data_IF_676034265339
#
_entry.id   IF_676034265339
#
_cell.length_a   1.000
_cell.length_b   1.000
_cell.length_c   1.000
_cell.angle_alpha   90.00
_cell.angle_beta   90.00
_cell.angle_gamma   90.00
#
_symmetry.space_group_name_H-M   'P 1'
#
loop_
_entity.id
_entity.type
_entity.pdbx_description
1 polymer ?
#
# COMPACT_ATOMS: atom_id res chain seq x y z
N UNK A 1 35.38 10.76 10.15
CA UNK A 1 34.72 10.57 9.25
C UNK A 1 35.65 9.12 8.65
N UNK A 2 35.10 7.94 8.58
CA UNK A 2 35.77 7.30 8.37
C UNK A 2 35.09 6.50 7.04
N UNK A 3 35.90 5.82 5.81
CA UNK A 3 35.30 6.01 4.42
C UNK A 3 35.68 4.25 4.00
N UNK A 4 34.45 3.52 4.32
CA UNK A 4 34.76 2.09 3.56
C UNK A 4 34.94 2.18 2.06
N UNK A 5 35.30 1.71 1.23
CA UNK A 5 35.43 1.77 -0.14
C UNK A 5 34.28 0.36 -0.30
N UNK A 6 34.24 -0.44 0.00
CA UNK A 6 33.42 -1.46 0.07
C UNK A 6 32.32 -1.89 1.17
N UNK A 7 31.32 -2.91 0.87
CA UNK A 7 30.66 -3.08 1.71
C UNK A 7 31.11 -4.38 2.71
N UNK A 8 32.11 -5.28 1.99
CA UNK A 8 32.89 -6.06 2.74
C UNK A 8 33.13 -5.47 3.96
N UNK A 9 34.25 -4.54 3.77
CA UNK A 9 35.04 -3.81 4.67
C UNK A 9 34.53 -3.33 5.85
N UNK A 10 33.02 -2.64 5.62
CA UNK A 10 32.55 -2.16 6.34
C UNK A 10 31.99 -2.81 8.04
N UNK A 11 32.21 -3.64 8.05
CA UNK A 11 31.99 -4.40 9.45
C UNK A 11 33.28 -4.12 10.32
N UNK A 12 34.50 -4.49 9.69
CA UNK A 12 35.99 -4.94 10.38
C UNK A 12 36.25 -2.56 10.39
N UNK A 13 35.80 -2.22 9.47
CA UNK A 13 35.79 -0.58 9.87
C UNK A 13 34.80 -0.24 11.26
N UNK A 14 34.13 -0.69 11.33
CA UNK A 14 33.11 -0.24 12.37
C UNK A 14 33.83 -0.52 13.18
N UNK A 15 33.91 -2.16 13.92
CA UNK A 15 34.40 -2.41 14.72
C UNK A 15 35.93 -1.98 15.21
N UNK A 16 36.57 -1.30 14.01
CA UNK A 16 37.95 -0.73 14.40
C UNK A 16 37.31 0.27 14.82
N UNK A 17 36.60 1.56 14.71
CA UNK A 17 35.86 2.75 15.16
C UNK A 17 35.56 2.81 16.51
N UNK A 18 35.13 1.52 17.12
CA UNK A 18 34.46 1.35 18.28
C UNK A 18 35.62 1.54 19.26
N UNK A 19 36.50 -0.13 18.27
CA UNK A 19 37.77 0.16 19.37
C UNK A 19 38.67 1.33 19.87
N UNK A 20 38.43 2.27 18.51
CA UNK A 20 38.92 3.54 19.07
C UNK A 20 38.32 4.55 19.76
N UNK A 21 37.49 4.60 19.49
CA UNK A 21 36.24 5.77 20.14
C UNK A 21 35.24 4.39 20.97
N UNK A 22 35.48 4.55 21.95
CA UNK A 22 34.48 3.32 22.49
C UNK A 22 33.25 4.58 23.33
N UNK A 23 33.06 5.62 23.89
CA UNK A 23 32.25 6.32 23.95
C UNK A 23 31.79 7.17 23.15
N UNK A 24 31.98 7.33 21.78
CA UNK A 24 31.42 8.07 20.91
C UNK A 24 30.31 7.01 20.14
N UNK A 25 29.40 8.11 19.82
CA UNK A 25 28.17 7.23 19.14
C UNK A 25 28.67 7.68 17.71
N UNK A 26 28.40 5.79 16.82
CA UNK A 26 29.23 5.36 15.55
C UNK A 26 28.05 5.47 15.12
N UNK A 27 27.97 6.50 13.69
CA UNK A 27 27.06 6.54 12.73
C UNK A 27 27.21 5.82 11.52
N UNK A 28 26.47 5.27 10.70
CA UNK A 28 26.55 3.93 9.58
C UNK A 28 26.38 4.89 8.17
N UNK A 29 26.45 5.47 7.51
CA UNK A 29 25.98 6.23 6.31
C UNK A 29 26.27 5.30 5.68
N UNK A 30 25.49 4.68 5.07
CA UNK A 30 25.61 3.30 3.73
C UNK A 30 24.62 3.88 3.50
N UNK A 31 24.21 3.06 2.31
CA UNK A 31 23.85 3.20 0.80
C UNK A 31 22.04 2.69 0.95
N UNK A 32 21.59 2.62 0.34
CA UNK A 32 20.38 2.71 -0.13
C UNK A 32 20.14 1.44 -1.59
N UNK A 33 20.20 0.62 -0.80
CA UNK A 33 20.55 -0.38 -2.40
C UNK A 33 18.68 -1.28 -2.70
N UNK A 34 17.97 -1.29 -4.18
CA UNK A 34 17.00 -2.12 -4.66
C UNK A 34 17.37 -3.32 -4.14
N UNK A 35 18.91 -3.88 -3.93
CA UNK A 35 18.66 -5.19 -3.56
C UNK A 35 18.39 -5.46 -2.05
N UNK A 36 18.79 -4.57 -1.32
CA UNK A 36 18.95 -4.61 0.08
C UNK A 36 19.99 -5.21 1.05
N UNK A 37 21.01 -5.02 0.09
CA UNK A 37 22.56 -5.57 0.96
C UNK A 37 23.42 -4.59 1.65
N UNK A 38 23.50 -3.28 0.67
CA UNK A 38 23.65 -2.26 1.71
C UNK A 38 23.28 -2.39 3.27
N UNK A 39 21.73 -1.62 3.20
CA UNK A 39 21.49 -2.18 4.17
C UNK A 39 21.36 -2.57 5.18
N UNK A 40 21.61 -4.29 4.67
CA UNK A 40 21.76 -5.68 5.58
C UNK A 40 23.38 -5.40 6.17
N UNK A 41 24.33 -5.22 5.27
CA UNK A 41 25.74 -4.97 5.50
C UNK A 41 25.92 -4.01 6.69
N UNK A 42 25.31 -2.83 6.39
CA UNK A 42 25.34 -1.69 7.08
C UNK A 42 24.28 -2.29 9.14
N UNK A 43 23.38 -2.56 8.73
CA UNK A 43 23.10 -3.19 10.27
C UNK A 43 23.60 -4.34 10.48
N UNK A 44 24.44 -4.93 9.66
CA UNK A 44 25.63 -6.31 10.67
C UNK A 44 26.41 -5.31 11.06
N UNK A 45 27.12 -4.71 10.52
CA UNK A 45 28.10 -3.74 11.28
C UNK A 45 27.55 -2.77 12.56
N UNK A 46 26.45 -1.89 12.16
CA UNK A 46 25.98 -1.33 13.51
C UNK A 46 25.63 -2.50 14.42
N UNK A 47 25.10 -3.35 14.24
CA UNK A 47 25.26 -4.59 15.68
C UNK A 47 26.53 -4.86 16.31
N UNK A 48 27.47 -4.57 15.08
CA UNK A 48 28.87 -5.12 15.53
C UNK A 48 29.55 -4.12 16.59
N UNK A 49 28.65 -2.81 16.49
CA UNK A 49 29.93 -1.86 17.42
C UNK A 49 28.79 -0.65 17.45
N UNK A 50 27.73 -1.36 18.34
CA UNK A 50 26.49 -0.29 18.84
C UNK A 50 26.23 1.29 18.04
N UNK A 51 26.23 0.56 16.83
CA UNK A 51 26.19 1.97 16.37
C UNK A 51 24.80 1.94 15.59
N UNK A 52 24.37 3.12 15.14
CA UNK A 52 23.10 3.10 14.05
C UNK A 52 23.18 3.79 12.41
N UNK A 53 22.02 2.87 11.94
CA UNK A 53 22.18 2.92 10.65
C UNK A 53 21.40 4.22 9.80
N UNK A 54 22.63 4.82 9.19
CA UNK A 54 21.47 6.29 8.60
C UNK A 54 21.49 5.81 7.18
N UNK A 55 20.25 5.91 6.30
CA UNK A 55 20.47 5.20 4.73
C UNK A 55 19.63 6.59 4.43
N UNK A 56 20.08 6.88 2.85
CA UNK A 56 19.68 8.04 2.04
C UNK A 56 18.50 8.32 1.86
N UNK A 57 17.31 9.38 1.64
CA UNK A 57 16.28 9.11 1.59
C UNK A 57 15.57 9.06 0.48
N UNK A 58 16.45 8.53 -0.84
CA UNK A 58 16.85 7.74 -2.12
C UNK A 58 17.04 6.40 -2.60
N UNK A 59 16.76 5.90 -3.57
CA UNK A 59 17.35 4.81 -3.96
C UNK A 59 18.95 5.29 -4.15
N UNK A 60 20.02 4.45 -4.18
CA UNK A 60 21.44 4.92 -4.25
C UNK A 60 22.34 5.55 -2.75
N UNK A 61 23.12 6.49 -2.93
CA UNK A 61 24.16 7.06 -1.85
C UNK A 61 24.00 8.29 -1.57
N UNK A 62 24.63 8.56 -0.57
CA UNK A 62 24.30 10.27 0.04
C UNK A 62 24.64 11.13 -0.56
N UNK A 63 25.55 10.81 -1.89
CA UNK A 63 26.05 11.99 -2.69
C UNK A 63 24.65 12.49 -3.60
N UNK A 64 24.19 10.87 -4.31
CA UNK A 64 22.64 11.17 -4.79
C UNK A 64 21.41 11.87 -4.11
N UNK A 65 21.16 11.67 -2.76
CA UNK A 65 20.46 12.40 -1.95
C UNK A 65 20.87 13.87 -1.73
N UNK A 66 21.94 14.52 -2.03
CA UNK A 66 22.90 16.00 -1.86
C UNK A 66 22.35 15.83 -3.20
N UNK A 67 22.71 16.00 -4.19
CA UNK A 67 22.30 16.32 -5.26
C UNK A 67 20.79 16.72 -5.55
N UNK A 68 20.02 15.70 -5.42
CA UNK A 68 18.36 15.45 -5.71
C UNK A 68 17.96 16.78 -4.55
N UNK A 69 18.30 16.70 -3.27
CA UNK A 69 17.48 17.51 -2.34
C UNK A 69 18.36 18.90 -1.76
N UNK A 70 20.06 18.79 -1.89
CA UNK A 70 20.48 19.91 -1.39
C UNK A 70 20.90 19.74 -0.22
N UNK A 71 21.81 20.42 0.44
CA UNK A 71 23.05 20.16 1.69
C UNK A 71 22.17 20.13 3.18
N UNK A 72 20.93 21.10 3.21
CA UNK A 72 20.45 20.81 4.55
C UNK A 72 19.16 20.02 4.58
N UNK A 73 18.37 19.45 3.36
CA UNK A 73 17.72 18.34 3.40
C UNK A 73 18.33 16.66 4.21
N UNK A 74 19.50 16.55 2.71
CA UNK A 74 20.42 15.55 3.36
C UNK A 74 20.72 15.90 5.05
N UNK A 75 21.22 16.75 5.26
CA UNK A 75 21.84 16.94 6.70
C UNK A 75 20.54 16.24 7.88
N UNK A 76 19.35 17.28 7.36
CA UNK A 76 18.30 16.50 7.92
C UNK A 76 17.77 15.48 8.09
N UNK A 77 17.57 14.44 6.95
CA UNK A 77 17.87 13.30 6.66
C UNK A 77 18.62 12.27 7.56
N UNK A 78 20.54 12.69 7.42
CA UNK A 78 21.18 11.99 8.76
C UNK A 78 20.50 12.23 9.72
N UNK A 79 20.30 13.45 10.42
CA UNK A 79 19.92 14.13 11.90
C UNK A 79 18.58 13.10 12.78
N UNK A 80 17.43 12.81 11.49
CA UNK A 80 16.41 12.05 11.94
C UNK A 80 16.63 10.30 11.88
N UNK A 81 17.67 10.06 11.36
CA UNK A 81 17.66 8.92 11.53
C UNK A 81 19.01 8.45 12.33
N UNK A 82 19.54 9.05 12.78
CA UNK A 82 20.12 8.80 14.23
C UNK A 82 19.69 9.36 15.57
N UNK A 83 18.50 10.07 15.13
CA UNK A 83 18.02 10.86 16.58
C UNK A 83 17.19 9.63 16.90
N UNK A 84 17.35 9.83 18.62
CA UNK A 84 16.89 8.01 19.29
C UNK A 84 15.42 8.24 18.82
N UNK A 85 14.95 7.20 18.69
CA UNK A 85 13.09 7.31 18.65
C UNK A 85 12.87 7.72 19.54
N UNK A 86 11.70 8.67 19.46
CA UNK A 86 11.39 9.51 20.72
C UNK A 86 10.60 8.61 21.71
N UNK A 87 11.16 8.44 22.95
CA UNK A 87 10.49 7.62 24.26
C UNK A 87 9.23 8.38 24.26
N UNK A 88 8.12 7.72 24.03
CA UNK A 88 6.66 6.88 24.05
C UNK A 88 6.35 7.92 25.27
N UNK A 89 5.65 8.98 25.56
CA UNK A 89 5.13 9.53 26.83
C UNK A 89 4.38 8.78 27.46
N UNK A 90 4.22 7.16 27.31
CA UNK A 90 3.42 6.61 28.10
C UNK A 90 4.35 5.95 28.53
N UNK A 91 5.72 5.81 27.97
CA UNK A 91 6.97 5.23 29.12
C UNK A 91 7.40 5.95 30.16
N UNK A 92 7.21 7.04 29.91
CA UNK A 92 7.82 8.17 31.35
C UNK A 92 6.75 9.10 31.97
N UNK A 93 5.72 9.42 31.14
CA UNK A 93 4.73 10.05 32.56
C UNK A 93 4.07 9.04 33.42
N UNK A 94 3.47 9.85 34.28
CA UNK A 94 2.99 8.90 35.28
C UNK A 94 1.63 8.96 35.25
N UNK A 95 0.83 7.85 36.14
CA UNK A 95 -0.45 7.77 36.09
C UNK A 95 -1.13 8.62 36.33
N UNK A 96 -0.77 9.45 37.56
CA UNK A 96 -1.72 10.71 38.40
C UNK A 96 -1.56 11.51 37.01
N UNK A 97 -0.27 12.01 36.50
CA UNK A 97 -0.31 13.33 35.36
C UNK A 97 -1.34 13.01 34.17
N UNK A 98 -1.48 11.60 33.76
CA UNK A 98 -2.09 11.44 32.63
C UNK A 98 -3.75 11.41 33.42
N UNK A 99 -4.13 10.64 34.58
CA UNK A 99 -5.22 10.81 34.69
C UNK A 99 -5.92 12.28 35.12
N UNK A 100 -4.80 12.72 35.45
CA UNK A 100 -5.24 15.01 35.63
C UNK A 100 -5.63 15.46 33.94
N UNK A 101 -4.94 14.96 32.62
CA UNK A 101 -5.48 15.49 31.77
C UNK A 101 -6.86 15.17 31.48
N UNK A 102 -7.14 16.73 30.54
CA UNK A 102 -8.45 16.97 29.98
C UNK A 102 -7.76 15.73 28.93
N UNK A 103 -9.35 15.43 28.01
CA UNK A 103 -9.72 14.77 26.50
C UNK A 103 -8.79 14.52 25.27
N UNK A 104 -8.75 15.95 25.30
CA UNK A 104 -7.85 16.46 23.86
C UNK A 104 -6.36 16.11 23.97
N UNK A 105 -5.79 16.79 25.75
CA UNK A 105 -4.48 16.15 25.72
C UNK A 105 -4.24 15.18 25.78
N UNK A 106 -5.11 14.08 26.28
CA UNK A 106 -5.00 12.63 26.62
C UNK A 106 -4.88 12.20 24.93
N UNK A 107 -5.69 12.48 24.11
CA UNK A 107 -5.78 12.25 22.27
C UNK A 107 -3.96 13.11 22.12
N UNK A 108 -3.84 13.72 22.00
CA UNK A 108 -2.24 14.77 21.72
C UNK A 108 -1.56 13.52 21.78
N UNK A 109 -1.12 12.77 23.64
CA UNK A 109 -0.21 12.11 23.81
C UNK A 109 -0.67 10.87 23.23
N UNK A 110 -1.58 10.57 22.96
CA UNK A 110 -2.06 9.23 21.89
C UNK A 110 -1.04 9.41 20.69
N UNK A 111 -1.64 10.84 20.07
CA UNK A 111 -0.92 11.00 18.90
C UNK A 111 0.87 11.07 18.84
N UNK A 112 1.18 12.00 19.76
CA UNK A 112 2.65 11.49 20.15
C UNK A 112 3.29 10.59 20.01
N UNK A 113 2.17 9.48 20.40
CA UNK A 113 2.92 7.84 20.66
C UNK A 113 2.69 7.11 19.35
N UNK A 114 1.84 7.63 18.75
CA UNK A 114 2.06 6.75 17.08
C UNK A 114 2.97 7.70 15.92
N UNK A 115 2.89 9.09 16.40
CA UNK A 115 3.19 10.20 15.38
C UNK A 115 2.62 9.97 14.33
N UNK A 116 3.78 10.23 13.50
CA UNK A 116 2.65 10.40 11.61
C UNK A 116 2.24 9.45 10.91
N UNK A 117 1.99 8.08 12.17
CA UNK A 117 1.53 7.22 11.50
C UNK A 117 -0.12 6.97 11.51
N UNK A 118 -0.75 8.06 11.98
CA UNK A 118 -2.14 7.85 12.19
C UNK A 118 -2.99 9.00 11.08
N UNK A 119 -3.64 8.57 10.50
CA UNK A 119 -4.66 9.31 9.72
C UNK A 119 -5.85 9.19 9.69
N UNK A 120 -7.00 10.08 9.30
CA UNK A 120 -8.07 9.73 8.92
C UNK A 120 -8.71 9.87 7.50
N UNK A 121 -9.81 9.52 7.15
CA UNK A 121 -10.19 9.47 5.81
C UNK A 121 -11.15 10.58 5.67
N UNK A 122 -11.32 11.37 4.46
CA UNK A 122 -11.54 12.50 3.81
C UNK A 122 -13.13 13.04 4.74
N UNK A 123 -13.71 11.85 5.25
CA UNK A 123 -14.73 12.15 5.99
C UNK A 123 -14.60 12.62 7.42
N UNK A 124 -13.25 11.62 8.01
CA UNK A 124 -12.98 12.39 9.37
C UNK A 124 -13.60 10.61 10.06
N UNK A 125 -13.99 9.49 9.70
CA UNK A 125 -14.52 8.43 10.43
C UNK A 125 -13.99 7.12 10.37
N UNK A 126 -13.07 6.77 9.68
CA UNK A 126 -12.60 5.90 9.46
C UNK A 126 -11.03 6.00 9.62
N UNK A 127 -10.18 5.71 10.95
CA UNK A 127 -9.09 6.07 11.39
C UNK A 127 -7.66 4.18 10.58
N UNK A 128 -7.08 5.30 9.89
CA UNK A 128 -5.86 4.22 9.47
C UNK A 128 -4.55 4.45 9.83
N UNK A 129 -3.85 3.48 9.83
CA UNK A 129 -2.14 3.40 9.95
C UNK A 129 -1.37 3.10 9.20
N UNK A 130 -0.34 3.66 9.27
CA UNK A 130 0.89 3.51 8.21
C UNK A 130 1.79 2.59 8.76
N UNK A 131 1.42 1.27 7.93
CA UNK A 131 2.41 0.20 8.07
C UNK A 131 2.89 -0.29 6.73
N UNK A 132 4.24 -0.45 6.92
CA UNK A 132 5.12 -1.09 5.87
C UNK A 132 4.26 -0.77 4.30
N UNK A 133 4.59 0.85 4.90
CA UNK A 133 4.50 1.19 3.22
C UNK A 133 2.82 1.45 2.73
N UNK A 134 2.01 1.49 3.35
CA UNK A 134 1.13 1.18 3.33
C UNK A 134 -0.20 1.85 4.37
N UNK A 135 -1.38 3.18 4.02
CA UNK A 135 -1.99 2.91 4.89
C UNK A 135 -3.43 2.29 5.25
N UNK A 136 -3.45 1.14 6.26
CA UNK A 136 -4.62 0.15 6.33
C UNK A 136 -5.55 0.81 8.01
N UNK A 137 -6.80 0.75 7.15
CA UNK A 137 -7.93 1.40 7.78
C UNK A 137 -7.88 0.03 8.93
N UNK A 138 -7.50 0.38 10.52
CA UNK A 138 -8.04 0.01 11.37
C UNK A 138 -9.56 0.25 12.39
N UNK A 139 -9.86 -1.51 12.38
CA UNK A 139 -10.85 -1.59 12.42
C UNK A 139 -11.42 -0.60 14.09
N UNK A 140 -12.65 -0.35 14.45
CA UNK A 140 -12.54 0.72 15.45
C UNK A 140 -11.93 0.54 16.70
N UNK A 141 -12.70 -1.45 17.00
CA UNK A 141 -12.59 -1.94 18.37
C UNK A 141 -11.09 -2.03 18.46
N UNK A 142 -10.22 -3.01 17.33
CA UNK A 142 -8.81 -3.00 17.69
C UNK A 142 -7.85 -1.60 18.18
N UNK A 143 -8.69 -0.88 17.77
CA UNK A 143 -7.66 0.95 17.81
C UNK A 143 -8.30 0.82 19.31
N UNK A 144 -9.59 0.54 19.62
CA UNK A 144 -9.74 1.07 21.03
C UNK A 144 -9.30 0.13 21.82
N UNK A 145 -8.68 -1.32 21.85
CA UNK A 145 -7.83 -1.97 22.49
C UNK A 145 -6.82 -1.07 22.36
N UNK A 146 -5.97 -0.95 21.26
CA UNK A 146 -5.01 -0.47 21.53
C UNK A 146 -4.47 0.98 22.34
N UNK A 147 -5.89 1.58 22.55
CA UNK A 147 -5.96 3.05 22.99
C UNK A 147 -6.10 2.83 24.67
N UNK A 148 -6.76 1.00 25.17
CA UNK A 148 -6.90 0.83 26.32
C UNK A 148 -5.68 -0.05 26.85
N UNK A 149 -4.66 -0.04 25.84
CA UNK A 149 -3.53 -0.96 26.46
C UNK A 149 -2.76 0.01 26.79
N UNK A 150 -2.56 1.30 26.29
CA UNK A 150 -1.60 2.99 26.79
C UNK A 150 -2.55 3.38 28.32
N UNK A 151 -3.75 3.06 28.39
CA UNK A 151 -4.48 3.28 29.55
C UNK A 151 -3.71 2.58 30.61
N UNK A 152 -3.89 0.88 30.54
CA UNK A 152 -2.95 0.26 30.91
C UNK A 152 -1.66 0.31 31.22
N UNK A 153 -0.65 0.29 30.38
CA UNK A 153 1.14 0.19 30.62
C UNK A 153 1.32 1.69 31.80
N UNK A 154 0.20 2.55 32.17
CA UNK A 154 0.12 4.20 32.85
C UNK A 154 -0.33 3.37 34.15
N UNK A 155 -1.16 2.04 33.81
CA UNK A 155 -1.84 1.45 35.47
C UNK A 155 -3.48 2.87 35.12
N UNK A 156 -3.27 3.47 34.44
CA UNK A 156 -4.33 4.34 34.78
C UNK A 156 -5.84 3.80 34.75
N UNK A 157 -6.94 4.27 34.87
CA UNK A 157 -8.42 3.94 35.14
C UNK A 157 -8.89 4.31 34.00
N UNK A 158 -9.71 3.15 33.13
CA UNK A 158 -10.17 3.70 31.45
C UNK A 158 -11.97 3.16 31.79
N UNK A 159 -12.93 3.64 31.23
CA UNK A 159 -14.08 2.98 30.62
C UNK A 159 -14.13 2.92 29.07
N UNK A 160 -15.04 1.83 28.45
CA UNK A 160 -15.73 1.73 27.09
C UNK A 160 -15.63 3.83 26.65
N UNK A 161 -16.28 4.24 27.48
CA UNK A 161 -16.89 5.28 27.10
C UNK A 161 -15.85 6.69 27.15
N UNK A 162 -14.97 6.70 28.18
CA UNK A 162 -13.84 7.05 28.54
C UNK A 162 -12.82 7.15 26.93
N UNK A 163 -12.43 5.61 26.15
CA UNK A 163 -11.68 5.44 25.15
C UNK A 163 -12.60 6.05 24.07
N UNK A 164 -13.64 5.53 24.03
CA UNK A 164 -14.23 5.94 22.85
C UNK A 164 -14.26 7.59 22.57
N UNK A 165 -14.60 8.36 23.78
CA UNK A 165 -14.11 10.18 23.78
C UNK A 165 -12.74 10.30 23.29
N UNK A 166 -12.07 9.76 23.90
CA UNK A 166 -10.27 9.86 23.67
C UNK A 166 -10.45 9.63 22.26
N UNK A 167 -10.39 8.51 21.90
CA UNK A 167 -10.18 8.08 20.45
C UNK A 167 -10.84 8.82 19.08
N UNK A 168 -12.65 9.52 19.76
CA UNK A 168 -13.39 10.48 18.99
C UNK A 168 -12.66 12.11 18.69
N UNK A 169 -12.14 12.44 20.06
CA UNK A 169 -10.96 13.23 20.56
C UNK A 169 -9.95 13.80 19.45
N UNK A 170 -9.40 12.53 19.30
CA UNK A 170 -8.23 12.35 18.71
C UNK A 170 -8.72 12.21 16.62
N UNK A 171 -9.44 11.97 16.41
CA UNK A 171 -10.01 11.63 15.18
C UNK A 171 -9.90 13.53 14.68
N UNK A 172 -9.99 14.15 15.38
CA UNK A 172 -9.95 16.20 15.01
C UNK A 172 -8.70 16.08 15.11
N UNK A 173 -7.82 15.84 15.80
CA UNK A 173 -6.30 16.37 15.66
C UNK A 173 -5.21 15.60 14.79
N UNK A 174 -5.64 14.17 14.35
CA UNK A 174 -4.42 13.13 13.12
C UNK A 174 -5.51 14.02 11.80
N UNK A 175 -3.88 14.36 11.15
CA UNK A 175 -4.21 14.30 9.79
C UNK A 175 -5.06 13.50 8.72
N UNK A 176 -5.99 13.85 7.91
CA UNK A 176 -6.85 13.65 6.88
C UNK A 176 -6.23 13.17 5.77
N UNK A 177 -6.32 11.76 5.59
CA UNK A 177 -6.18 11.23 4.05
C UNK A 177 -5.86 12.39 2.81
N UNK A 178 -4.81 12.52 1.78
CA UNK A 178 -5.18 12.75 0.35
C UNK A 178 -5.50 11.62 -0.27
N UNK A 179 -5.96 11.45 -1.52
CA UNK A 179 -5.72 10.63 -2.45
C UNK A 179 -4.43 10.19 -3.17
N UNK A 180 -3.84 9.22 -3.16
CA UNK A 180 -2.85 8.34 -3.61
C UNK A 180 -3.07 9.15 -4.99
N UNK A 181 -1.45 9.98 -5.46
CA UNK A 181 -1.34 10.00 -7.12
C UNK A 181 -1.48 9.03 -7.86
N UNK A 182 -2.12 8.91 -8.91
CA UNK A 182 -2.39 7.74 -9.81
C UNK A 182 -0.90 7.53 -10.45
N UNK A 183 -0.27 8.14 -10.65
CA UNK A 183 1.47 8.29 -11.42
C UNK A 183 1.98 6.86 -10.37
N UNK A 184 1.69 6.65 -9.32
CA UNK A 184 2.38 5.85 -7.91
C UNK A 184 1.60 4.82 -8.22
N UNK A 185 2.81 3.67 -8.37
CA UNK A 185 2.86 2.46 -7.86
C UNK A 185 3.86 1.47 -6.91
N UNK A 186 2.50 1.17 -6.32
CA UNK A 186 3.49 0.76 -4.75
C UNK A 186 4.02 -0.44 -5.39
N UNK A 187 5.65 -0.89 -4.34
CA UNK A 187 6.05 -2.59 -4.62
C UNK A 187 6.72 -3.03 -3.22
N UNK A 188 6.69 -3.86 -3.42
CA UNK A 188 6.89 -4.04 -1.46
C UNK A 188 7.72 -3.52 -1.10
N UNK A 189 8.87 -3.56 -2.28
CA UNK A 189 10.01 -2.65 -1.78
C UNK A 189 10.48 -1.06 -1.87
N UNK A 190 9.44 -0.04 -2.47
CA UNK A 190 9.08 1.03 -2.75
C UNK A 190 7.88 1.13 -3.59
N UNK A 191 8.14 2.38 -4.26
CA UNK A 191 6.98 3.44 -4.83
C UNK A 191 7.71 3.32 -6.55
N UNK A 192 7.04 3.25 -7.63
CA UNK A 192 7.65 3.72 -8.87
C UNK A 192 6.71 4.74 -9.11
N UNK A 193 7.22 6.00 -9.53
CA UNK A 193 6.97 6.99 -10.26
C UNK A 193 6.98 7.11 -11.32
N UNK A 194 5.50 6.66 -12.51
CA UNK A 194 5.85 6.71 -13.62
C UNK A 194 5.77 7.79 -14.33
N UNK A 195 5.40 9.15 -14.20
CA UNK A 195 5.86 9.99 -14.98
C UNK A 195 6.77 9.83 -15.21
N UNK A 196 8.53 9.89 -14.50
CA UNK A 196 9.44 10.11 -14.37
C UNK A 196 10.53 8.73 -14.65
N UNK A 197 10.11 7.72 -14.30
CA UNK A 197 10.50 6.41 -14.34
C UNK A 197 10.88 6.25 -12.94
N UNK A 198 11.13 7.33 -11.73
CA UNK A 198 11.74 7.32 -11.01
C UNK A 198 11.23 6.20 -9.44
N UNK A 199 11.99 5.61 -8.79
CA UNK A 199 11.83 4.32 -7.83
C UNK A 199 12.35 5.17 -6.71
N UNK A 200 10.94 5.27 -5.48
CA UNK A 200 11.21 6.09 -4.32
C UNK A 200 11.35 5.44 -3.21
N UNK A 201 11.79 5.21 -2.21
CA UNK A 201 11.54 4.57 -1.01
C UNK A 201 9.98 4.79 -0.20
N UNK A 202 9.50 3.80 0.83
CA UNK A 202 8.04 4.16 1.22
C UNK A 202 8.03 5.46 1.70
N UNK A 203 7.08 6.25 1.18
CA UNK A 203 7.03 7.47 2.26
C UNK A 203 5.31 7.68 2.97
N UNK A 204 5.04 7.63 4.06
CA UNK A 204 3.43 8.36 4.31
C UNK A 204 2.61 9.09 3.76
N UNK A 205 3.69 9.82 2.72
CA UNK A 205 3.23 11.04 2.53
C UNK A 205 2.44 10.84 0.65
N UNK A 206 3.02 9.32 0.53
CA UNK A 206 2.50 8.95 -0.94
C UNK A 206 1.29 8.15 -1.03
N UNK A 207 0.22 8.38 0.62
CA UNK A 207 -1.09 7.97 1.03
C UNK A 207 -1.37 6.38 -0.22
N UNK A 208 -0.05 5.52 -0.17
CA UNK A 208 -0.59 4.38 -0.80
C UNK A 208 -1.44 3.72 -0.13
N UNK A 209 -2.37 2.76 -0.55
CA UNK A 209 -3.38 1.80 0.31
C UNK A 209 -3.22 0.68 -0.08
N UNK A 210 -2.31 0.41 -1.07
CA UNK A 210 -1.79 -1.22 -1.28
C UNK A 210 -0.53 -1.17 -1.92
N UNK A 211 0.06 -2.38 -2.31
CA UNK A 211 1.38 -2.47 -3.28
C UNK A 211 1.08 -3.90 -3.42
N UNK A 212 1.90 -3.94 -4.49
CA UNK A 212 2.09 -5.03 -5.43
C UNK A 212 3.10 -6.08 -4.41
N UNK A 213 2.32 -7.00 -4.04
CA UNK A 213 3.43 -8.07 -3.56
C UNK A 213 4.96 -8.54 -4.12
N UNK A 214 5.06 -7.68 -5.07
CA UNK A 214 6.01 -7.86 -5.98
C UNK A 214 7.59 -6.90 -5.63
N UNK A 215 8.81 -7.18 -5.93
CA UNK A 215 9.27 -6.40 -5.97
C UNK A 215 10.00 -5.68 -7.22
N UNK A 216 10.16 -4.44 -6.71
CA UNK A 216 10.17 -3.87 -8.40
C UNK A 216 11.89 -3.90 -8.30
N UNK A 217 12.45 -3.95 -9.38
CA UNK A 217 13.96 -3.94 -10.15
C UNK A 217 14.16 -3.60 -10.84
N UNK A 218 15.29 -2.50 -11.58
CA UNK A 218 15.87 -2.23 -13.02
C UNK A 218 15.84 -3.03 -13.98
N UNK A 219 15.29 -2.16 -15.20
CA UNK A 219 15.28 -2.58 -16.26
C UNK A 219 17.14 -3.01 -16.41
N UNK A 220 17.26 -4.56 -17.15
CA UNK A 220 18.62 -4.96 -17.79
C UNK A 220 18.70 -4.68 -19.24
N UNK A 221 19.70 -4.25 -19.89
CA UNK A 221 20.38 -3.95 -20.97
C UNK A 221 19.91 -4.95 -22.27
N UNK A 222 18.88 -4.87 -23.13
CA UNK A 222 18.15 -5.95 -23.58
C UNK A 222 16.96 -6.39 -22.94
N UNK A 223 16.52 -6.49 -22.08
CA UNK A 223 15.43 -7.27 -21.69
C UNK A 223 14.03 -6.87 -22.06
N UNK A 224 13.58 -8.55 -22.73
CA UNK A 224 12.14 -8.13 -22.89
C UNK A 224 11.72 -9.48 -22.57
N UNK A 225 9.97 -9.14 -22.83
CA UNK A 225 9.14 -10.12 -22.46
C UNK A 225 9.36 -11.90 -22.62
N UNK A 226 10.12 -11.70 -23.81
CA UNK A 226 10.32 -13.07 -24.89
C UNK A 226 11.46 -13.32 -24.18
N UNK A 227 12.50 -12.80 -23.38
CA UNK A 227 13.76 -13.30 -23.20
C UNK A 227 13.70 -13.82 -21.20
N UNK A 228 13.51 -12.57 -20.70
CA UNK A 228 13.29 -12.43 -19.18
C UNK A 228 12.07 -12.90 -18.49
N UNK A 229 11.24 -13.22 -19.47
CA UNK A 229 9.77 -14.06 -18.90
C UNK A 229 8.56 -14.95 -19.84
N UNK A 230 9.98 -16.11 -20.32
CA UNK A 230 9.63 -17.15 -21.23
C UNK A 230 8.30 -17.35 -21.38
N UNK A 231 7.93 -17.35 -20.10
CA UNK A 231 6.79 -18.95 -19.59
C UNK A 231 5.12 -17.56 -19.59
N UNK A 232 5.98 -16.55 -19.35
CA UNK A 232 4.73 -15.66 -19.19
C UNK A 232 4.31 -15.36 -20.83
N UNK A 233 5.30 -14.66 -21.45
CA UNK A 233 5.24 -14.91 -23.46
C UNK A 233 4.59 -15.66 -23.53
N UNK A 234 5.00 -16.99 -23.36
CA UNK A 234 4.44 -18.08 -23.91
C UNK A 234 2.65 -17.96 -23.89
N UNK A 235 2.82 -18.36 -22.64
CA UNK A 235 0.91 -18.06 -22.34
C UNK A 235 0.06 -16.43 -23.01
N UNK A 236 0.61 -15.15 -23.00
CA UNK A 236 0.63 -13.86 -23.51
C UNK A 236 0.20 -14.26 -24.73
N UNK A 237 1.44 -14.63 -25.65
CA UNK A 237 1.53 -15.13 -27.18
C UNK A 237 0.13 -15.97 -27.60
N UNK A 238 -0.02 -17.05 -26.63
CA UNK A 238 -1.10 -17.77 -26.91
C UNK A 238 -2.50 -17.30 -26.64
N UNK A 239 -2.64 -16.75 -25.29
CA UNK A 239 -3.80 -15.70 -25.22
C UNK A 239 -4.44 -14.90 -26.34
N UNK A 240 -3.64 -14.56 -26.21
CA UNK A 240 -3.74 -13.36 -28.01
C UNK A 240 -4.18 -14.57 -29.42
N UNK A 241 -3.89 -15.06 -29.26
CA UNK A 241 -3.77 -15.90 -30.72
C UNK A 241 -2.47 -15.47 -31.36
N UNK A 242 -1.48 -15.67 -30.89
CA UNK A 242 -0.66 -15.00 -32.13
C UNK A 242 -0.19 -13.61 -32.25
N UNK A 243 -1.56 -12.65 -31.84
CA UNK A 243 -1.63 -11.24 -32.69
C UNK A 243 -1.32 -9.99 -31.95
N UNK A 244 -0.07 -10.02 -32.14
CA UNK A 244 0.32 -8.46 -31.34
C UNK A 244 -0.50 -7.57 -31.23
N UNK A 245 -1.34 -6.79 -31.48
CA UNK A 245 -1.96 -5.59 -30.88
C UNK A 245 -3.06 -6.62 -29.41
N UNK A 246 -3.78 -7.46 -30.07
CA UNK A 246 -3.80 -8.54 -28.15
C UNK A 246 -3.41 -8.66 -27.69
N UNK A 247 -2.21 -9.03 -27.42
CA UNK A 247 -1.17 -8.85 -26.70
C UNK A 247 -1.28 -7.53 -26.10
N UNK A 248 -0.79 -6.40 -26.53
CA UNK A 248 -0.81 -5.08 -25.99
C UNK A 248 -2.25 -4.75 -25.36
N UNK A 249 -3.47 -5.21 -25.78
CA UNK A 249 -4.68 -5.05 -24.54
C UNK A 249 -4.35 -5.95 -23.50
N UNK A 250 -4.11 -6.92 -23.47
CA UNK A 250 -3.99 -7.72 -22.17
C UNK A 250 -3.03 -7.34 -21.48
N UNK A 251 -1.81 -6.99 -21.65
CA UNK A 251 -1.04 -6.05 -21.35
C UNK A 251 -1.56 -4.82 -20.05
N UNK A 252 -2.16 -4.03 -21.49
CA UNK A 252 -3.09 -2.49 -20.93
C UNK A 252 -4.05 -3.13 -19.60
N UNK A 253 -4.60 -4.44 -20.07
CA UNK A 253 -5.33 -4.73 -18.72
C UNK A 253 -4.49 -5.09 -17.72
N UNK A 254 -3.25 -5.94 -17.69
CA UNK A 254 -2.79 -6.29 -16.77
C UNK A 254 -1.97 -5.19 -16.22
N UNK A 255 -1.87 -3.58 -16.67
CA UNK A 255 -1.74 -2.68 -16.15
C UNK A 255 -2.48 -1.89 -15.21
N UNK A 256 -3.82 -2.01 -16.17
CA UNK A 256 -4.81 -1.06 -15.10
C UNK A 256 -4.96 -2.00 -13.93
N UNK A 257 -4.76 -3.53 -13.73
CA UNK A 257 -4.75 -3.90 -12.44
C UNK A 257 -3.48 -3.39 -11.36
N UNK A 258 -2.18 -3.35 -12.31
CA UNK A 258 -1.05 -3.21 -11.53
C UNK A 258 -1.00 -1.58 -11.04
N UNK A 259 -1.38 -0.64 -11.64
CA UNK A 259 -1.25 0.73 -11.14
C UNK A 259 -2.73 1.25 -10.95
N UNK A 260 -3.60 0.08 -10.35
CA UNK A 260 -5.08 0.70 -10.16
C UNK A 260 -5.55 1.68 -10.10
N UNK A 261 -6.08 1.62 -12.04
CA UNK A 261 -6.52 2.87 -12.90
C UNK A 261 -7.92 2.14 -13.19
N UNK A 262 -9.04 1.92 -11.82
CA UNK A 262 -10.42 2.45 -11.93
C UNK A 262 -10.90 3.40 -12.41
N UNK A 263 -9.89 4.67 -12.44
CA UNK A 263 -10.25 6.02 -13.49
C UNK A 263 -10.63 6.06 -14.69
N UNK A 264 -10.28 4.88 -15.07
CA UNK A 264 -10.31 4.64 -16.44
C UNK A 264 -12.42 4.37 -16.86
N UNK A 265 -12.54 4.35 -15.87
CA UNK A 265 -14.06 3.89 -15.66
C UNK A 265 -14.10 2.75 -16.69
N UNK A 266 -13.46 1.74 -16.54
CA UNK A 266 -13.61 0.50 -17.46
C UNK A 266 -13.83 -0.84 -16.35
N UNK A 267 -14.28 -2.13 -16.84
CA UNK A 267 -13.84 -2.96 -16.32
C UNK A 267 -13.60 -4.52 -17.16
N UNK A 268 -12.78 -5.02 -16.92
CA UNK A 268 -12.22 -6.10 -17.66
C UNK A 268 -13.11 -7.68 -17.47
N UNK A 269 -13.10 -8.18 -19.22
CA UNK A 269 -14.10 -9.54 -18.78
C UNK A 269 -13.34 -10.37 -19.49
N UNK A 270 -12.53 -11.29 -19.24
CA UNK A 270 -12.10 -12.74 -19.76
C UNK A 270 -12.96 -13.49 -20.18
N UNK A 271 -13.07 -13.94 -21.73
CA UNK A 271 -13.71 -15.35 -22.16
C UNK A 271 -12.90 -16.02 -23.03
N UNK A 272 -13.53 -17.64 -22.98
CA UNK A 272 -12.91 -18.59 -23.76
C UNK A 272 -13.28 -19.43 -23.52
N UNK A 273 -12.85 -20.67 -23.93
CA UNK A 273 -13.32 -22.45 -23.21
C UNK A 273 -12.29 -22.41 -22.25
N UNK A 274 -12.67 -23.91 -22.08
CA UNK A 274 -11.98 -24.17 -20.84
C UNK A 274 -10.54 -24.71 -21.05
N UNK A 275 -9.49 -24.25 -20.01
CA UNK A 275 -7.89 -24.56 -20.43
C UNK A 275 -7.49 -23.77 -21.67
N UNK A 276 -8.18 -22.44 -21.93
CA UNK A 276 -7.83 -21.34 -22.76
C UNK A 276 -6.92 -20.05 -21.88
N UNK A 277 -6.50 -20.40 -20.55
CA UNK A 277 -5.47 -20.06 -20.00
C UNK A 277 -6.65 -18.23 -19.01
N UNK A 278 -7.79 -18.48 -19.52
CA UNK A 278 -8.14 -17.42 -18.29
C UNK A 278 -7.58 -17.31 -16.79
N UNK A 279 -7.69 -18.59 -16.33
CA UNK A 279 -7.43 -18.88 -14.67
C UNK A 279 -6.13 -17.95 -14.36
N UNK A 280 -5.00 -17.95 -15.40
CA UNK A 280 -3.77 -17.67 -15.41
C UNK A 280 -3.76 -16.05 -15.32
N UNK A 281 -4.96 -15.79 -16.32
CA UNK A 281 -4.93 -14.27 -16.20
C UNK A 281 -5.56 -13.32 -14.85
N UNK A 282 -6.24 -14.73 -14.32
CA UNK A 282 -6.93 -13.98 -13.11
C UNK A 282 -5.97 -13.97 -11.73
N UNK A 283 -5.01 -14.80 -12.04
CA UNK A 283 -3.93 -15.16 -11.11
C UNK A 283 -2.68 -14.16 -11.08
N UNK A 284 -2.46 -13.58 -12.08
CA UNK A 284 -1.22 -12.91 -12.59
C UNK A 284 -1.84 -11.34 -12.15
N UNK A 285 -3.24 -10.90 -12.60
CA UNK A 285 -3.98 -9.92 -12.28
C UNK A 285 -3.97 -9.90 -10.57
N UNK A 286 -4.27 -11.08 -9.86
CA UNK A 286 -4.00 -11.09 -8.44
C UNK A 286 -2.46 -11.07 -8.29
N UNK A 287 -1.52 -11.16 -8.55
CA UNK A 287 -0.20 -11.06 -8.16
C UNK A 287 0.05 -9.24 -8.21
N UNK A 288 -0.34 -8.90 -9.32
CA UNK A 288 -0.03 -7.65 -9.75
C UNK A 288 -0.74 -6.73 -8.60
N UNK A 289 -2.02 -6.77 -8.57
CA UNK A 289 -2.84 -6.14 -7.12
C UNK A 289 -2.46 -6.19 -6.12
N UNK A 290 -1.45 -7.41 -5.38
CA UNK A 290 -1.37 -8.23 -4.59
C UNK A 290 -2.46 -9.29 -3.46
N UNK A 291 -2.17 -10.18 -2.96
CA UNK A 291 -3.41 -11.51 -2.74
C UNK A 291 -4.12 -10.86 -1.83
N UNK A 292 -3.41 -9.70 -0.76
CA UNK A 292 -3.99 -8.73 0.18
C UNK A 292 -5.31 -7.85 -0.75
N UNK A 293 -4.47 -7.59 -1.38
CA UNK A 293 -5.73 -6.51 -2.40
C UNK A 293 -6.12 -6.83 -3.02
N UNK A 294 -6.31 -8.12 -3.46
CA UNK A 294 -7.84 -8.77 -4.42
C UNK A 294 -8.62 -9.60 -3.96
N UNK A 295 -9.96 -9.56 -4.40
CA UNK A 295 -11.14 -10.41 -3.61
C UNK A 295 -11.52 -10.93 -4.40
N UNK A 296 -12.64 -11.91 -4.18
CA UNK A 296 -13.64 -12.95 -5.14
C UNK A 296 -15.12 -12.18 -4.45
N UNK A 297 -16.12 -11.85 -5.70
CA UNK A 297 -17.17 -11.97 -5.26
C UNK A 297 -18.52 -12.21 -6.59
N UNK A 298 -19.23 -12.25 -6.08
CA UNK A 298 -20.53 -12.40 -7.24
C UNK A 298 -20.97 -10.97 -7.48
N UNK A 299 -21.69 -10.84 -9.12
CA UNK A 299 -22.39 -9.74 -9.35
C UNK A 299 -23.63 -8.88 -8.50
N UNK A 300 -24.33 -9.95 -7.81
CA UNK A 300 -25.28 -9.67 -6.68
C UNK A 300 -24.22 -9.13 -5.40
N UNK A 301 -23.05 -9.18 -5.31
CA UNK A 301 -22.07 -8.54 -4.25
C UNK A 301 -21.99 -7.11 -4.55
N UNK A 302 -21.73 -7.15 -5.95
CA UNK A 302 -21.57 -5.31 -6.29
C UNK A 302 -23.03 -5.05 -6.06
N UNK A 303 -24.24 -5.40 -6.41
CA UNK A 303 -25.62 -4.70 -6.54
C UNK A 303 -25.90 -4.24 -5.30
N UNK A 304 -26.03 -5.37 -4.12
CA UNK A 304 -26.26 -5.28 -2.32
C UNK A 304 -25.47 -4.74 -1.99
N UNK A 305 -25.77 -3.03 -1.50
CA UNK A 305 -25.98 -2.34 -0.31
C UNK A 305 -24.86 -2.92 1.08
N UNK A 306 -25.85 -4.38 1.22
CA UNK A 306 -25.18 -4.95 2.03
C UNK A 306 -24.19 -6.22 1.96
N UNK A 307 -23.57 -6.93 1.13
CA UNK A 307 -22.95 -7.50 0.70
C UNK A 307 -21.72 -6.76 0.19
N UNK A 308 -21.55 -5.59 -0.60
CA UNK A 308 -20.37 -4.58 -0.59
C UNK A 308 -19.77 -4.06 0.57
N UNK A 309 -20.28 -4.26 1.52
CA UNK A 309 -19.34 -4.08 2.69
C UNK A 309 -18.25 -5.15 2.48
N UNK A 310 -18.04 -6.12 1.92
CA UNK A 310 -17.19 -6.91 1.68
C UNK A 310 -16.27 -6.56 0.91
N UNK A 311 -16.68 -6.06 0.10
CA UNK A 311 -15.31 -5.34 -1.42
C UNK A 311 -14.78 -3.70 -0.73
N UNK A 312 -14.99 -3.68 0.18
CA UNK A 312 -14.51 -2.23 1.23
C UNK A 312 -12.35 -2.42 1.25
N UNK A 313 -11.66 -1.90 0.66
CA UNK A 313 -10.24 -1.72 1.03
C UNK A 313 -9.29 -3.05 -0.16
N UNK A 314 -10.63 -3.42 -1.06
CA UNK A 314 -9.60 -4.03 -2.14
C UNK A 314 -9.50 -3.21 -3.17
N UNK A 315 -8.38 -3.43 -4.06
CA UNK A 315 -8.01 -2.55 -5.34
C UNK A 315 -8.54 -3.39 -6.57
N UNK A 316 -8.65 -5.12 -6.57
CA UNK A 316 -9.19 -6.09 -7.36
C UNK A 316 -10.33 -6.59 -7.11
N UNK A 317 -11.09 -7.02 -7.56
CA UNK A 317 -12.74 -7.55 -7.85
C UNK A 317 -12.66 -8.52 -8.25
N UNK A 318 -12.51 -9.50 -8.03
CA UNK A 318 -13.00 -10.62 -9.37
C UNK A 318 -14.02 -11.42 -9.40
N UNK A 319 -14.69 -11.67 -10.35
CA UNK A 319 -16.06 -12.00 -10.89
C UNK A 319 -16.08 -13.60 -11.52
N UNK A 320 -15.49 -14.71 -10.61
CA UNK A 320 -15.82 -15.83 -11.45
C UNK A 320 -17.19 -16.25 -12.13
N UNK A 321 -17.29 -17.43 -13.33
CA UNK A 321 -18.31 -17.44 -13.72
C UNK A 321 -20.00 -16.71 -13.67
N UNK A 322 -20.04 -15.79 -13.77
CA UNK A 322 -21.16 -14.81 -13.89
C UNK A 322 -21.70 -14.92 -14.96
N UNK A 323 -21.48 -16.36 -15.95
CA UNK A 323 -22.42 -15.91 -17.29
C UNK A 323 -23.81 -15.60 -17.47
N UNK A 324 -24.55 -16.25 -16.33
CA UNK A 324 -25.95 -16.36 -16.22
C UNK A 324 -26.52 -15.17 -15.95
N UNK A 325 -26.07 -14.26 -15.12
CA UNK A 325 -26.44 -13.30 -14.60
C UNK A 325 -27.49 -12.38 -15.49
N UNK A 326 -28.90 -11.43 -15.04
CA UNK A 326 -29.11 -10.53 -15.58
C UNK A 326 -29.43 -9.60 -14.79
N UNK A 327 -29.11 -8.52 -14.97
CA UNK A 327 -29.30 -6.97 -14.39
C UNK A 327 -29.06 -5.78 -15.29
N UNK A 328 -29.52 -4.52 -14.52
CA UNK A 328 -28.70 -3.27 -15.02
C UNK A 328 -27.48 -2.96 -14.81
N UNK A 329 -26.59 -3.25 -13.89
CA UNK A 329 -25.62 -3.43 -13.46
C UNK A 329 -25.34 -2.03 -12.89
N UNK A 330 -26.10 -1.59 -12.05
CA UNK A 330 -26.17 -0.52 -11.01
C UNK A 330 -25.41 -0.23 -10.15
N UNK A 331 -25.13 -1.00 -9.34
CA UNK A 331 -23.54 -1.51 -8.65
C UNK A 331 -22.69 -1.71 -8.99
N UNK A 332 -22.43 -2.12 -10.34
CA UNK A 332 -20.97 -2.03 -10.89
C UNK A 332 -21.16 -0.99 -11.92
N UNK A 333 -21.77 -0.07 -12.52
CA UNK A 333 -21.61 1.17 -13.34
C UNK A 333 -21.02 2.31 -12.25
N UNK A 334 -21.54 2.17 -11.03
CA UNK A 334 -21.38 3.30 -9.61
C UNK A 334 -19.95 2.92 -9.36
N UNK A 335 -19.45 1.53 -9.09
CA UNK A 335 -17.94 1.09 -8.30
C UNK A 335 -16.97 1.69 -9.64
N UNK A 336 -17.37 1.02 -10.95
CA UNK A 336 -16.22 1.44 -12.04
C UNK A 336 -16.60 2.97 -12.34
N UNK A 337 -17.41 3.33 -12.41
CA UNK A 337 -17.53 4.95 -12.93
C UNK A 337 -16.91 6.07 -11.82
N UNK A 338 -16.30 5.10 -10.49
CA UNK A 338 -16.08 5.90 -9.41
C UNK A 338 -17.04 6.58 -8.61
N UNK A 339 -18.28 6.37 -8.68
CA UNK A 339 -19.22 7.14 -8.16
C UNK A 339 -19.51 6.47 -6.61
N UNK A 340 -19.74 7.41 -5.76
CA UNK A 340 -20.02 6.85 -4.35
C UNK A 340 -21.24 6.02 -4.22
N UNK A 341 -20.84 4.85 -3.34
CA UNK A 341 -21.78 3.66 -3.29
C UNK A 341 -22.26 3.69 -1.64
N UNK A 342 -23.30 3.18 -1.57
CA UNK A 342 -24.14 2.54 -0.41
C UNK A 342 -23.52 1.69 0.30
N UNK A 343 -22.79 1.39 1.32
CA UNK A 343 -22.56 0.59 2.05
C UNK A 343 -23.26 0.31 3.26
N UNK A 344 -23.88 -1.08 3.76
CA UNK A 344 -24.31 -1.38 5.01
C UNK A 344 -24.01 -2.49 5.71
N UNK A 345 -23.03 -2.50 6.33
CA UNK A 345 -22.13 -3.37 7.67
C UNK A 345 -23.23 -3.80 8.45
N UNK A 346 -23.27 -5.27 8.49
CA UNK A 346 -23.86 -5.61 9.62
C UNK A 346 -23.59 -5.15 10.72
N UNK A 347 -25.05 -4.89 11.77
CA UNK A 347 -24.41 -4.08 12.86
C UNK A 347 -23.88 -3.04 12.90
N UNK A 348 -23.60 -2.31 12.11
CA UNK A 348 -23.48 -0.73 11.82
C UNK A 348 -24.25 0.34 10.99
N UNK A 349 -24.21 1.31 10.91
CA UNK A 349 -25.02 2.31 10.47
C UNK A 349 -24.72 2.49 9.37
N UNK A 350 -25.37 2.72 8.22
CA UNK A 350 -25.28 2.75 6.88
C UNK A 350 -24.29 3.60 6.84
N UNK A 351 -23.06 3.93 5.36
CA UNK A 351 -22.51 4.97 5.01
C UNK A 351 -22.34 5.20 3.44
N UNK A 352 -21.70 6.18 2.79
CA UNK A 352 -21.45 6.29 1.39
C UNK A 352 -20.26 5.99 1.93
N UNK A 353 -19.35 5.55 0.54
CA UNK A 353 -18.33 5.96 0.55
C UNK A 353 -17.84 5.02 -1.22
N UNK A 354 -16.30 5.35 -1.32
CA UNK A 354 -16.25 4.66 -2.57
C UNK A 354 -15.21 3.73 -2.93
N UNK A 355 -15.43 3.17 -3.68
CA UNK A 355 -14.77 1.36 -3.95
C UNK A 355 -13.46 1.36 -4.96
N UNK A 356 -12.59 1.96 -4.64
CA UNK A 356 -11.51 2.59 -5.80
C UNK A 356 -10.99 0.56 -6.36
N UNK A 357 -11.88 -0.28 -7.08
CA UNK A 357 -11.31 -1.53 -7.52
C UNK A 357 -11.21 -1.44 -9.07
N UNK A 358 -10.23 -1.81 -9.56
CA UNK A 358 -10.57 -2.58 -11.09
C UNK A 358 -11.37 -3.65 -10.72
N UNK A 359 -12.30 -4.05 -11.58
CA UNK A 359 -13.31 -5.65 -11.54
C UNK A 359 -12.61 -6.15 -12.82
N UNK A 360 -12.14 -7.40 -12.84
CA UNK A 360 -12.05 -8.35 -13.83
C UNK A 360 -13.24 -9.67 -12.92
N UNK A 361 -13.56 -9.60 -14.59
CA UNK A 361 -14.91 -10.88 -14.66
C UNK A 361 -14.20 -12.12 -15.84
N UNK A 362 -14.19 -13.01 -15.26
CA UNK A 362 -13.69 -14.13 -15.82
C UNK A 362 -15.02 -15.66 -15.88
N UNK A 363 -14.92 -15.35 -17.22
CA UNK A 363 -16.37 -16.30 -17.74
C UNK A 363 -15.57 -17.28 -19.10
N UNK A 364 -16.79 -18.50 -19.25
CA UNK A 364 -16.71 -18.51 -20.88
C UNK A 364 -17.29 -17.83 -21.73
N UNK A 365 -18.22 -17.85 -21.26
CA UNK A 365 -19.62 -16.90 -22.45
C UNK A 365 -19.14 -15.27 -21.61
N UNK A 366 -20.13 -14.47 -23.08
CA UNK A 366 -19.81 -12.90 -22.35
C UNK A 366 -21.15 -12.78 -21.23
N UNK A 367 -20.86 -11.93 -20.38
CA UNK A 367 -22.25 -12.02 -19.46
C UNK A 367 -23.14 -10.93 -20.09
N UNK A 368 -24.26 -11.20 -19.76
CA UNK A 368 -25.48 -10.86 -20.14
C UNK A 368 -26.02 -9.51 -19.19
N UNK A 369 -26.35 -8.56 -19.81
CA UNK A 369 -26.62 -7.08 -18.90
C UNK A 369 -28.30 -7.08 -19.98
N UNK A 370 -29.13 -6.21 -18.64
CA UNK A 370 -30.72 -5.93 -19.06
C UNK A 370 -30.50 -4.42 -19.17
N UNK A 371 -29.43 -3.49 -19.44
CA UNK A 371 -29.05 -2.18 -19.64
C UNK A 371 -29.40 -1.75 -20.97
N UNK A 372 -30.16 -1.21 -21.16
CA UNK A 372 -30.64 -0.27 -22.23
C UNK A 372 -29.94 0.79 -22.82
N UNK A 373 -29.18 1.72 -21.79
CA UNK A 373 -28.60 2.76 -21.47
C UNK A 373 -27.46 2.58 -22.59
N UNK A 374 -26.57 1.53 -22.69
CA UNK A 374 -25.64 1.74 -22.93
C UNK A 374 -24.19 1.70 -21.58
N UNK A 375 -24.77 2.48 -20.82
CA UNK A 375 -23.65 2.33 -19.39
C UNK A 375 -22.85 1.64 -18.63
N UNK A 376 -23.43 0.17 -19.34
CA UNK A 376 -22.50 -1.25 -19.02
C UNK A 376 -21.23 -0.92 -20.12
N UNK A 377 -22.09 -1.27 -21.61
CA UNK A 377 -21.73 -1.72 -22.58
C UNK A 377 -19.95 -0.91 -22.82
N UNK A 378 -20.16 0.90 -22.51
CA UNK A 378 -19.16 1.41 -23.03
C UNK A 378 -18.06 1.54 -21.82
N UNK A 379 -18.52 0.56 -21.05
CA UNK A 379 -17.06 0.48 -19.71
C UNK A 379 -16.89 -0.79 -19.48
N UNK A 380 -17.11 -1.61 -20.78
CA UNK A 380 -16.80 -3.44 -20.93
C UNK A 380 -15.72 -3.44 -21.74
N UNK A 381 -15.01 -4.07 -21.66
CA UNK A 381 -13.55 -4.78 -22.17
C UNK A 381 -14.02 -6.18 -22.33
N UNK A 382 -13.94 -6.66 -23.33
CA UNK A 382 -14.40 -8.59 -23.83
C UNK A 382 -12.87 -8.37 -24.25
N UNK A 383 -12.08 -9.43 -23.60
CA UNK A 383 -10.71 -9.95 -24.20
C UNK A 383 -11.03 -11.53 -24.47
N UNK A 384 -11.20 -12.36 -25.99
CA UNK A 384 -11.85 -13.49 -25.51
C UNK A 384 -10.48 -14.01 -25.82
N UNK A 385 -10.10 -15.51 -25.37
CA UNK A 385 -8.77 -15.79 -25.18
C UNK A 385 -9.48 -17.29 -26.15
N UNK A 386 -8.46 -17.71 -27.15
CA UNK A 386 -8.75 -19.08 -28.03
C UNK A 386 -8.59 -20.42 -27.58
#
# INVERSE_FOLDING_TARGET
VMVALSSVNLLSLASLARQKHPACQIVLAADRDLSGDGQKKAAAAADACEGVVALPPVFGDWNDAFTQYGGEATRKAIYDAIRPPAESPFDTMSEAEFSAMSTSEKAMRIYEHYGEALAVDANGQLLSRYENGVWKVLPPQDFARDVAGLFQRLRAPFSSGKVASVVDTLKLIIPQQEAPSRRLIGFRNGVLDTQNGTFHPHSPSHWMRTLCDVDFTPPVDGETLETHAPAFWRWLDRAAGGRAEKRDVILAALFMVLANRYDWQLFLEVTGPGGSGKSIMAEIATLLAGEDNATSATIETLESPRERAALTGFSLIRLPDQEKWSGDGAGLKAITGGDAVSVDPKYRDAYSTHIPAVILAVNNNPMRFTDRSGGVSRRRVIIHFP
#
